data_IF_853201897235
#
_entry.id   IF_853201897235
#
_cell.length_a   1.000
_cell.length_b   1.000
_cell.length_c   1.000
_cell.angle_alpha   90.00
_cell.angle_beta   90.00
_cell.angle_gamma   90.00
#
_symmetry.space_group_name_H-M   'P 1'
#
loop_
_entity.id
_entity.type
_entity.pdbx_description
1 polymer ?
#
# COMPACT_ATOMS: atom_id res chain seq x y z
N UNK A 1 -18.36 3.63 -19.19
CA UNK A 1 -17.76 3.35 -18.67
C UNK A 1 -17.23 2.45 -18.39
N UNK A 2 -17.88 0.98 -18.84
CA UNK A 2 -17.36 -0.51 -18.12
C UNK A 2 -16.12 -0.71 -18.53
N UNK A 3 -15.26 0.07 -19.81
CA UNK A 3 -13.90 -0.24 -19.86
C UNK A 3 -13.31 0.32 -19.44
N UNK A 4 -13.22 1.80 -18.55
CA UNK A 4 -12.68 2.59 -17.15
C UNK A 4 -11.98 1.95 -15.99
N UNK A 5 -13.68 1.19 -15.94
CA UNK A 5 -13.98 0.25 -14.90
C UNK A 5 -13.11 -0.80 -14.67
N UNK A 6 -13.38 -1.53 -15.99
CA UNK A 6 -11.89 -2.77 -16.55
C UNK A 6 -10.99 -2.50 -16.07
N UNK A 7 -10.22 -1.24 -16.53
CA UNK A 7 -8.78 -1.08 -16.09
C UNK A 7 -8.41 -0.97 -14.54
N UNK A 8 -9.62 0.55 -14.35
CA UNK A 8 -9.24 0.26 -12.49
C UNK A 8 -9.16 -1.03 -11.74
N UNK A 9 -9.71 -1.68 -12.20
CA UNK A 9 -10.02 -3.00 -11.31
C UNK A 9 -8.21 -3.62 -11.46
N UNK A 10 -8.01 -3.86 -12.83
CA UNK A 10 -6.57 -4.30 -13.42
C UNK A 10 -5.49 -3.42 -13.01
N UNK A 11 -5.69 -2.27 -12.52
CA UNK A 11 -4.51 -0.89 -11.86
C UNK A 11 -4.82 -1.66 -10.44
N UNK A 12 -6.01 -1.93 -9.26
CA UNK A 12 -6.06 -2.06 -8.24
C UNK A 12 -5.36 -3.71 -7.93
N UNK A 13 -5.40 -4.38 -9.19
CA UNK A 13 -5.06 -5.82 -8.67
C UNK A 13 -3.79 -5.54 -8.52
N UNK A 14 -2.72 -5.48 -9.46
CA UNK A 14 -1.51 -4.78 -9.67
C UNK A 14 -1.06 -4.41 -8.55
N UNK A 15 -1.77 -3.31 -8.22
CA UNK A 15 -0.85 -2.79 -6.59
C UNK A 15 -0.78 -3.65 -5.50
N UNK A 16 -2.47 -4.30 -5.40
CA UNK A 16 -2.81 -5.55 -4.44
C UNK A 16 -1.68 -6.62 -4.39
N UNK A 17 -0.93 -7.00 -5.99
CA UNK A 17 -0.34 -7.92 -5.75
C UNK A 17 1.40 -7.62 -5.26
N UNK A 18 1.36 -6.04 -5.81
CA UNK A 18 2.74 -5.29 -5.50
C UNK A 18 2.83 -5.22 -3.85
N UNK A 19 1.68 -5.36 -3.17
CA UNK A 19 1.58 -4.55 -1.31
C UNK A 19 1.62 -6.33 -1.40
N UNK A 20 1.11 -7.23 -1.53
CA UNK A 20 1.62 -8.24 -1.05
C UNK A 20 2.84 -8.88 -1.13
N UNK A 21 3.74 -8.36 -2.05
CA UNK A 21 5.02 -8.79 -2.17
C UNK A 21 6.19 -8.21 -1.43
N UNK A 22 5.59 -6.75 -1.32
CA UNK A 22 6.56 -5.70 -0.79
C UNK A 22 7.07 -6.36 0.37
N UNK A 23 6.30 -6.82 1.67
CA UNK A 23 6.60 -7.15 2.56
C UNK A 23 8.39 -8.18 2.79
N UNK A 24 7.76 -9.27 1.69
CA UNK A 24 9.07 -9.94 1.73
C UNK A 24 10.44 -8.83 1.74
N UNK A 25 10.84 -7.60 0.82
CA UNK A 25 11.81 -6.87 0.86
C UNK A 25 12.18 -6.51 2.25
N UNK A 26 10.86 -6.17 3.12
CA UNK A 26 11.24 -5.34 4.44
C UNK A 26 11.65 -7.10 5.12
N UNK A 27 11.03 -8.26 5.08
CA UNK A 27 11.71 -9.71 5.56
C UNK A 27 13.11 -9.52 5.37
N UNK A 28 13.64 -9.20 3.83
CA UNK A 28 15.08 -9.35 3.52
C UNK A 28 15.62 -8.77 4.26
N UNK A 29 15.69 -7.06 4.02
CA UNK A 29 16.17 -5.96 5.03
C UNK A 29 16.35 -6.34 6.19
N UNK A 30 14.90 -6.95 6.85
CA UNK A 30 15.93 -7.35 8.81
C UNK A 30 16.52 -8.65 8.54
N UNK A 31 16.29 -9.50 7.74
CA UNK A 31 17.14 -10.67 7.95
C UNK A 31 19.00 -10.06 7.90
N UNK A 32 19.05 -9.53 6.63
CA UNK A 32 20.49 -8.52 6.01
C UNK A 32 20.95 -7.80 7.60
N UNK A 33 20.14 -7.08 8.44
CA UNK A 33 20.44 -6.56 9.66
C UNK A 33 20.56 -7.22 10.47
N UNK A 34 20.29 -8.20 10.76
CA UNK A 34 20.53 -9.49 12.01
C UNK A 34 21.86 -9.72 11.67
N UNK A 35 22.27 -10.46 10.31
CA UNK A 35 23.48 -10.93 9.72
C UNK A 35 24.48 -10.04 10.16
N UNK A 36 24.58 -9.06 9.92
CA UNK A 36 25.64 -8.03 9.96
C UNK A 36 25.48 -8.10 11.25
N UNK A 37 24.47 -7.83 12.34
CA UNK A 37 24.84 -7.65 13.24
C UNK A 37 25.82 -8.44 14.32
N UNK A 38 25.33 -10.16 13.87
CA UNK A 38 25.44 -10.82 14.50
C UNK A 38 27.27 -10.95 13.89
N UNK A 39 27.76 -10.88 12.66
CA UNK A 39 29.10 -10.85 11.96
C UNK A 39 29.48 -10.14 13.12
N UNK A 40 29.33 -8.56 13.14
CA UNK A 40 29.72 -7.54 13.46
C UNK A 40 30.30 -8.05 15.36
N UNK A 41 29.23 -8.53 15.77
CA UNK A 41 29.09 -9.29 17.30
C UNK A 41 30.27 -9.96 17.57
N UNK A 42 30.08 -10.76 16.86
CA UNK A 42 31.13 -12.36 16.74
C UNK A 42 32.31 -12.51 16.03
N UNK A 43 32.75 -11.45 15.04
CA UNK A 43 33.93 -11.19 14.40
C UNK A 43 34.42 -10.39 14.39
N UNK A 44 33.93 -9.13 15.04
CA UNK A 44 34.45 -7.68 14.92
C UNK A 44 34.96 -6.89 13.79
N UNK A 45 33.53 -7.53 12.72
CA UNK A 45 33.73 -7.18 11.03
C UNK A 45 32.59 -6.78 10.92
N UNK A 46 32.56 -5.70 10.04
CA UNK A 46 31.51 -5.50 9.10
C UNK A 46 31.41 -5.04 7.92
N UNK A 47 30.35 -5.06 6.71
CA UNK A 47 30.16 -4.43 5.58
C UNK A 47 29.51 -3.85 5.50
N UNK A 48 29.82 -2.62 4.99
CA UNK A 48 28.85 -1.27 4.47
C UNK A 48 28.03 -1.56 3.05
N UNK A 49 28.49 -2.51 2.00
CA UNK A 49 27.34 -2.78 1.51
C UNK A 49 26.34 -3.46 1.84
N UNK A 50 26.15 -4.74 3.01
CA UNK A 50 25.40 -5.07 3.83
C UNK A 50 24.59 -4.32 4.37
N UNK A 51 24.78 -2.46 5.07
CA UNK A 51 23.98 -1.65 5.29
C UNK A 51 23.75 -1.24 4.20
N UNK A 52 24.54 -0.36 2.94
CA UNK A 52 23.64 -0.08 2.21
C UNK A 52 22.50 -0.74 0.83
N UNK A 53 22.36 -1.75 1.44
CA UNK A 53 21.46 -2.91 0.23
C UNK A 53 20.60 -2.87 1.58
N UNK A 54 20.31 -2.66 2.59
CA UNK A 54 18.84 -2.43 3.93
C UNK A 54 18.45 -1.40 3.66
N UNK A 55 19.28 0.01 3.04
CA UNK A 55 18.86 1.29 2.96
C UNK A 55 18.11 0.86 1.24
N UNK A 56 18.53 0.15 0.45
CA UNK A 56 18.17 0.06 -1.00
C UNK A 56 16.74 -0.79 -0.64
N UNK A 57 16.85 -1.97 -0.05
CA UNK A 57 15.51 -2.75 -0.21
C UNK A 57 14.53 -1.60 0.62
N UNK A 58 14.86 -0.87 2.04
CA UNK A 58 13.40 -0.18 3.01
C UNK A 58 13.20 1.11 1.50
N UNK A 59 13.44 1.54 1.27
CA UNK A 59 13.67 2.29 -0.17
C UNK A 59 12.27 1.80 -1.15
N UNK A 60 12.64 1.05 -1.83
CA UNK A 60 11.92 0.03 -2.69
C UNK A 60 10.30 -0.46 -1.64
N UNK A 61 11.07 -0.82 -0.56
CA UNK A 61 9.58 -1.38 -0.10
C UNK A 61 8.60 -0.47 0.33
N UNK A 62 8.98 1.03 0.70
CA UNK A 62 8.13 1.96 0.83
C UNK A 62 7.29 2.89 -0.52
N UNK A 63 8.17 2.66 -1.30
CA UNK A 63 7.90 3.43 -2.62
C UNK A 63 7.14 2.64 -3.41
N UNK A 64 7.33 0.82 -3.60
CA UNK A 64 6.13 0.21 -4.29
C UNK A 64 4.84 0.39 -3.75
N UNK A 65 4.61 0.18 -2.21
CA UNK A 65 3.90 0.07 -1.41
C UNK A 65 2.85 1.58 -1.42
N UNK A 66 3.49 2.63 -1.88
CA UNK A 66 2.42 3.91 -1.97
C UNK A 66 1.27 3.53 -2.89
N UNK A 67 1.64 2.72 -3.89
CA UNK A 67 -0.02 2.68 -4.74
C UNK A 67 -1.22 2.02 -3.96
N UNK A 68 -0.02 0.90 -3.01
CA UNK A 68 -1.12 -0.36 -2.46
C UNK A 68 -1.92 0.76 -1.38
N UNK A 69 -1.26 1.34 0.16
CA UNK A 69 -1.27 1.96 0.56
C UNK A 69 -2.50 3.02 -0.01
N UNK A 70 -2.82 3.65 -1.12
CA UNK A 70 -3.50 4.58 -1.60
C UNK A 70 -4.57 3.91 -1.66
N UNK A 71 -4.92 2.66 -2.59
CA UNK A 71 -5.59 1.36 -2.58
C UNK A 71 -6.63 0.94 -1.55
N UNK A 72 -5.54 0.92 -0.21
CA UNK A 72 -6.50 0.73 1.19
C UNK A 72 -7.12 2.25 1.74
N UNK A 73 -6.74 3.21 1.03
CA UNK A 73 -6.83 4.75 1.66
C UNK A 73 -6.33 5.08 2.82
N UNK A 74 -5.23 4.29 3.27
CA UNK A 74 -4.21 4.60 4.20
C UNK A 74 -3.74 6.02 4.51
N UNK A 75 -3.59 6.38 3.28
CA UNK A 75 -2.64 7.94 3.36
C UNK A 75 -3.71 8.62 4.13
N UNK A 76 -2.91 9.65 5.10
CA UNK A 76 -3.34 10.77 6.06
C UNK A 76 -4.70 11.59 5.28
N UNK A 77 -5.92 11.46 5.92
CA UNK A 77 -7.08 12.18 5.15
C UNK A 77 -7.06 13.18 6.65
N UNK A 78 -7.54 14.55 5.86
CA UNK A 78 -8.27 15.58 7.38
C UNK A 78 -9.58 14.78 7.50
N UNK A 79 -9.46 14.11 8.16
CA UNK A 79 -10.58 13.15 8.63
C UNK A 79 -12.18 14.31 9.35
N UNK A 80 -11.74 14.87 10.14
CA UNK A 80 -12.34 15.53 10.95
C UNK A 80 -13.49 16.89 10.00
N UNK A 81 -12.33 17.35 9.07
CA UNK A 81 -13.42 18.00 7.79
C UNK A 81 -14.37 17.27 6.77
N UNK A 82 -14.02 16.00 6.00
CA UNK A 82 -14.69 15.16 5.66
C UNK A 82 -15.93 14.73 6.20
N UNK A 83 -15.39 14.45 7.51
CA UNK A 83 -17.18 13.60 8.18
C UNK A 83 -18.24 14.84 8.52
N UNK A 84 -17.85 16.07 8.62
CA UNK A 84 -19.12 16.82 8.27
C UNK A 84 -19.82 17.59 6.83
N UNK A 85 -18.99 16.82 5.77
CA UNK A 85 -19.12 17.35 4.82
C UNK A 85 -19.60 15.87 3.76
N UNK A 86 -20.90 16.51 3.18
CA UNK A 86 -21.91 15.51 2.33
C UNK A 86 -20.87 14.33 1.48
N UNK A 87 -21.48 13.25 1.18
CA UNK A 87 -20.69 12.45 0.35
C UNK A 87 -20.18 12.99 -1.36
N UNK A 88 -21.18 13.65 -1.94
CA UNK A 88 -20.94 14.26 -3.29
C UNK A 88 -19.39 15.28 -2.96
N UNK A 89 -19.65 16.39 -2.11
CA UNK A 89 -18.95 16.87 -1.57
C UNK A 89 -16.99 16.61 -1.32
N UNK A 90 -17.51 15.23 -0.70
CA UNK A 90 -15.98 14.29 -0.34
C UNK A 90 -15.48 13.81 -1.47
N UNK A 91 -16.38 13.40 -2.52
CA UNK A 91 -16.27 12.95 -3.59
C UNK A 91 -15.61 14.10 -4.62
N UNK A 92 -16.34 15.19 -4.68
CA UNK A 92 -15.65 15.82 -5.37
C UNK A 92 -14.02 16.70 -5.08
N UNK A 93 -13.86 16.93 -3.79
CA UNK A 93 -12.59 17.44 -3.16
C UNK A 93 -11.91 15.80 -3.03
N UNK A 94 -12.08 14.65 -3.24
CA UNK A 94 -11.02 13.79 -3.46
C UNK A 94 -10.44 13.76 -5.17
N UNK A 95 -11.36 14.16 -6.21
CA UNK A 95 -11.22 14.22 -7.69
C UNK A 95 -10.33 15.20 -8.17
N UNK A 96 -10.47 16.77 -7.30
CA UNK A 96 -9.80 17.87 -7.08
C UNK A 96 -8.56 17.12 -7.10
N UNK A 97 -8.30 17.11 -5.65
CA UNK A 97 -7.02 16.26 -5.24
C UNK A 97 -6.06 15.41 -6.38
N UNK A 98 -6.52 14.35 -6.14
CA UNK A 98 -6.28 13.53 -7.37
C UNK A 98 -5.66 14.42 -8.86
N UNK A 99 -6.47 15.12 -9.53
CA UNK A 99 -6.24 15.53 -10.57
C UNK A 99 -5.27 17.00 -10.74
N UNK A 100 -5.41 17.72 -9.72
CA UNK A 100 -4.46 18.77 -9.35
C UNK A 100 -3.67 18.94 -8.85
N UNK A 101 -3.41 17.57 -7.53
CA UNK A 101 -2.54 17.64 -6.32
C UNK A 101 -1.73 16.33 -6.67
N UNK A 102 -2.16 15.15 -6.83
CA UNK A 102 -1.78 14.03 -7.00
C UNK A 102 -1.12 13.33 -8.54
N UNK A 103 -2.05 14.02 -9.27
CA UNK A 103 -0.98 13.99 -10.75
C UNK A 103 0.03 14.44 -11.05
N UNK A 104 0.07 15.88 -10.56
CA UNK A 104 1.01 16.61 -11.37
C UNK A 104 2.11 17.14 -10.66
N UNK A 105 2.06 16.19 -9.03
CA UNK A 105 2.75 15.64 -8.55
C UNK A 105 3.85 14.58 -8.89
N UNK A 106 3.19 13.49 -9.46
CA UNK A 106 3.37 12.47 -9.56
C UNK A 106 4.38 12.54 -11.00
N UNK A 107 3.93 13.36 -11.61
CA UNK A 107 4.57 13.81 -12.82
C UNK A 107 5.48 14.18 -13.23
N UNK A 108 5.66 15.58 -11.91
CA UNK A 108 7.17 16.40 -11.81
C UNK A 108 7.80 15.30 -11.38
N UNK A 109 7.51 14.58 -9.89
CA UNK A 109 8.77 13.51 -9.77
C UNK A 109 8.78 12.11 -10.85
N UNK A 110 8.68 12.31 -11.73
CA UNK A 110 8.97 11.11 -12.86
C UNK A 110 9.57 11.94 -13.55
N UNK A 111 9.34 13.64 -14.56
CA UNK A 111 10.19 14.02 -15.17
C UNK A 111 11.40 14.02 -14.59
N UNK A 112 11.43 14.83 -13.38
CA UNK A 112 12.87 14.81 -12.43
C UNK A 112 13.69 13.66 -12.32
N UNK A 113 12.91 12.58 -11.97
CA UNK A 113 14.31 11.18 -11.69
C UNK A 113 14.30 10.69 -12.71
N UNK A 114 13.37 10.09 -13.73
CA UNK A 114 13.83 9.20 -14.66
C UNK A 114 15.54 9.56 -15.14
N UNK A 115 15.56 11.20 -16.00
CA UNK A 115 16.87 11.32 -16.23
C UNK A 115 17.83 11.19 -15.31
N UNK A 116 17.76 11.38 -14.08
CA UNK A 116 18.72 10.84 -12.87
C UNK A 116 18.99 9.41 -12.82
N UNK A 117 17.79 8.69 -12.91
CA UNK A 117 18.20 7.21 -13.25
C UNK A 117 18.78 6.41 -14.44
N UNK A 118 18.80 7.13 -15.48
CA UNK A 118 19.37 6.89 -16.73
C UNK A 118 21.02 6.99 -16.20
N UNK A 119 20.99 8.33 -16.47
CA UNK A 119 22.36 9.27 -16.17
C UNK A 119 23.18 8.25 -15.43
N UNK A 120 22.44 8.03 -14.10
CA UNK A 120 23.35 6.79 -12.62
C UNK A 120 23.41 5.37 -13.33
N UNK A 121 22.43 4.75 -14.25
CA UNK A 121 22.54 3.62 -15.27
C UNK A 121 23.70 3.83 -15.88
N UNK A 122 24.01 4.47 -17.10
CA UNK A 122 24.85 5.19 -18.09
C UNK A 122 25.82 5.10 -17.54
N UNK A 123 26.33 6.32 -15.93
CA UNK A 123 27.66 6.27 -15.62
C UNK A 123 28.46 5.16 -14.51
N UNK A 124 27.28 4.14 -14.39
CA UNK A 124 27.73 2.87 -13.32
C UNK A 124 28.22 3.52 -12.16
N UNK A 125 27.68 4.36 -11.68
CA UNK A 125 28.26 5.19 -10.22
C UNK A 125 28.00 4.38 -9.25
N UNK A 126 29.07 4.24 -8.41
CA UNK A 126 28.89 3.25 -7.34
C UNK A 126 29.10 4.00 -5.96
N UNK A 127 28.30 3.78 -4.82
CA UNK A 127 28.48 4.33 -3.64
C UNK A 127 30.46 4.87 -3.18
N UNK A 128 30.53 6.11 -2.66
CA UNK A 128 31.45 6.15 -2.32
C UNK A 128 32.16 5.66 -0.89
N UNK A 129 31.15 4.93 -0.13
CA UNK A 129 31.47 3.82 0.71
C UNK A 129 32.49 2.93 0.64
N UNK A 130 33.32 2.28 1.24
CA UNK A 130 34.54 1.10 1.50
C UNK A 130 33.35 0.28 0.97
N UNK A 131 33.26 -0.43 -0.54
CA UNK A 131 32.49 -1.93 -0.68
C UNK A 131 31.40 -1.77 -0.99
N UNK A 132 31.68 -0.10 -1.45
CA UNK A 132 29.50 0.35 -1.95
C UNK A 132 28.89 0.09 -2.90
N UNK A 133 27.68 -0.03 -3.17
CA UNK A 133 26.65 -0.88 -4.22
C UNK A 133 26.78 0.20 -5.14
N UNK A 134 26.25 -0.17 -6.75
CA UNK A 134 26.35 0.19 -7.75
C UNK A 134 24.93 1.57 -7.38
N UNK A 135 24.70 2.53 -7.63
CA UNK A 135 23.37 3.49 -7.01
C UNK A 135 22.02 3.40 -7.52
N UNK A 136 21.92 3.20 -9.10
CA UNK A 136 20.96 3.42 -10.27
C UNK A 136 19.94 2.32 -9.51
N UNK A 137 20.02 1.09 -8.61
CA UNK A 137 18.49 0.31 -8.98
C UNK A 137 18.39 0.97 -7.40
N UNK A 138 18.53 2.05 -6.59
CA UNK A 138 18.08 2.42 -5.51
C UNK A 138 17.36 3.68 -6.47
N UNK A 139 17.55 4.28 -6.99
CA UNK A 139 17.33 5.52 -7.59
C UNK A 139 16.09 4.84 -8.80
N UNK A 140 15.88 3.84 -8.90
CA UNK A 140 14.97 3.47 -9.91
C UNK A 140 14.00 2.76 -9.40
N UNK A 141 13.51 2.91 -7.86
CA UNK A 141 12.53 3.15 -6.63
C UNK A 141 11.93 3.89 -7.26
N UNK A 142 12.33 5.04 -7.46
CA UNK A 142 11.30 6.33 -7.46
C UNK A 142 10.43 6.09 -8.24
N UNK A 143 11.21 6.05 -9.69
CA UNK A 143 10.39 6.27 -10.73
C UNK A 143 8.93 5.29 -10.88
N UNK A 144 9.74 3.57 -10.45
CA UNK A 144 8.65 2.64 -10.14
C UNK A 144 7.64 3.00 -9.24
N UNK A 145 7.87 3.20 -7.88
CA UNK A 145 6.91 3.56 -7.07
C UNK A 145 6.23 5.01 -7.25
N UNK A 146 6.32 6.34 -7.78
CA UNK A 146 5.77 6.82 -8.85
C UNK A 146 4.79 6.89 -9.70
N UNK A 147 5.00 5.76 -10.24
CA UNK A 147 4.48 5.06 -11.59
C UNK A 147 3.17 4.24 -11.33
N UNK A 148 3.38 3.61 -10.14
CA UNK A 148 2.42 2.73 -9.90
C UNK A 148 1.50 3.47 -8.67
N UNK A 149 1.49 4.59 -7.79
CA UNK A 149 0.97 5.79 -7.33
C UNK A 149 0.25 6.57 -8.65
N UNK A 150 1.10 6.64 -9.27
CA UNK A 150 0.13 8.12 -10.48
C UNK A 150 -1.01 6.43 -10.67
N UNK A 151 -0.89 5.37 -11.31
CA UNK A 151 -1.99 4.67 -11.78
C UNK A 151 -3.13 4.32 -10.77
N UNK A 152 -2.54 4.33 -8.97
CA UNK A 152 -4.05 3.80 -8.41
C UNK A 152 -4.23 5.06 -8.27
N UNK A 153 -3.64 6.26 -7.99
CA UNK A 153 -4.56 7.99 -8.26
C UNK A 153 -5.70 8.07 -9.39
N UNK A 154 -4.95 7.53 -10.64
CA UNK A 154 -5.73 7.09 -11.85
C UNK A 154 -7.37 6.31 -11.23
N UNK A 155 -7.42 4.94 -10.82
CA UNK A 155 -7.75 4.27 -10.86
C UNK A 155 -9.25 4.56 -9.59
N UNK A 156 -8.46 5.46 -8.87
CA UNK A 156 -9.42 5.77 -7.82
C UNK A 156 -10.15 7.13 -8.63
N UNK A 157 -9.51 8.00 -9.31
CA UNK A 157 -10.30 9.20 -9.74
C UNK A 157 -11.66 8.58 -10.75
N UNK A 158 -11.08 7.32 -11.87
CA UNK A 158 -12.14 6.60 -12.35
C UNK A 158 -13.39 6.23 -11.30
N UNK A 159 -13.24 5.58 -10.29
CA UNK A 159 -14.39 5.26 -9.44
C UNK A 159 -14.78 6.12 -9.10
N UNK A 160 -14.49 7.34 -8.42
CA UNK A 160 -14.92 9.20 -7.95
C UNK A 160 -16.08 9.13 -8.85
N UNK A 161 -15.53 9.16 -10.59
CA UNK A 161 -16.29 9.45 -11.79
C UNK A 161 -17.27 8.76 -11.90
N UNK A 162 -16.93 7.59 -11.73
CA UNK A 162 -18.31 6.28 -11.92
C UNK A 162 -19.32 6.74 -10.77
N UNK A 163 -19.26 6.86 -9.72
CA UNK A 163 -20.42 7.08 -8.83
C UNK A 163 -20.79 8.50 -8.56
N UNK A 164 -20.10 9.53 -9.05
CA UNK A 164 -21.36 10.59 -9.96
C UNK A 164 -21.88 10.47 -10.62
N UNK A 165 -21.76 9.05 -11.64
CA UNK A 165 -22.62 9.45 -12.54
C UNK A 165 -23.29 7.61 -12.54
N UNK A 166 -23.61 7.35 -11.23
CA UNK A 166 -24.54 6.43 -10.60
C UNK A 166 -24.24 5.33 -11.07
N UNK A 167 -23.13 4.77 -11.79
CA UNK A 167 -22.83 3.76 -12.42
C UNK A 167 -21.82 2.57 -11.43
N UNK A 168 -21.64 3.54 -10.68
CA UNK A 168 -20.27 2.37 -9.75
C UNK A 168 -20.58 2.66 -7.91
N UNK A 169 -19.69 1.78 -7.26
CA UNK A 169 -19.93 1.64 -6.27
C UNK A 169 -19.54 3.00 -5.42
N UNK A 170 -19.98 2.78 -3.88
CA UNK A 170 -19.33 3.99 -3.25
C UNK A 170 -17.71 3.84 -2.86
N UNK A 171 -17.48 4.97 -3.76
CA UNK A 171 -15.79 5.08 -2.90
C UNK A 171 -15.54 5.36 -1.50
N UNK A 172 -16.50 5.71 -0.96
CA UNK A 172 -15.93 6.33 0.28
C UNK A 172 -16.58 5.15 1.63
N UNK A 173 -17.16 3.90 1.03
CA UNK A 173 -17.42 2.94 2.03
C UNK A 173 -16.50 2.58 2.56
N UNK A 174 -16.35 2.38 3.92
CA UNK A 174 -14.77 1.61 4.73
C UNK A 174 -15.43 0.22 3.85
N UNK A 175 -13.84 0.46 3.83
CA UNK A 175 -13.16 -1.73 3.10
C UNK A 175 -13.62 -2.77 4.14
N UNK A 176 -13.69 -2.08 5.49
CA UNK A 176 -13.25 -3.12 6.55
C UNK A 176 -14.23 -2.96 7.40
N UNK A 177 -15.48 -2.37 7.28
CA UNK A 177 -16.60 -2.65 8.28
C UNK A 177 -17.32 -3.52 8.16
N UNK A 178 -17.72 -3.95 6.62
CA UNK A 178 -18.76 -5.19 6.46
C UNK A 178 -17.95 -6.82 6.72
N UNK A 179 -17.11 -6.91 6.59
CA UNK A 179 -16.56 -8.19 6.13
C UNK A 179 -16.17 -9.12 7.75
N UNK A 180 -15.44 -8.24 8.35
CA UNK A 180 -14.76 -8.77 9.88
C UNK A 180 -15.87 -8.51 10.68
N UNK A 181 -16.85 -7.34 10.80
CA UNK A 181 -18.27 -7.20 11.88
C UNK A 181 -19.18 -7.86 11.36
N UNK A 182 -19.86 -8.62 10.21
CA UNK A 182 -20.56 -9.53 9.83
C UNK A 182 -20.12 -11.11 9.60
N UNK A 183 -18.93 -11.25 9.39
CA UNK A 183 -18.53 -12.68 10.17
C UNK A 183 -18.29 -12.76 11.40
N UNK A 184 -18.03 -11.65 12.00
CA UNK A 184 -18.09 -11.47 13.84
C UNK A 184 -19.77 -11.60 14.21
N UNK A 185 -20.45 -11.38 13.57
CA UNK A 185 -22.38 -10.93 13.80
C UNK A 185 -22.68 -12.54 13.43
N UNK A 186 -21.84 -13.01 12.44
CA UNK A 186 -22.48 -14.59 12.07
C UNK A 186 -21.99 -15.65 13.18
N UNK A 187 -20.47 -15.51 13.55
CA UNK A 187 -19.54 -16.33 14.34
C UNK A 187 -20.57 -15.98 15.83
N UNK A 188 -20.84 -14.95 16.20
CA UNK A 188 -21.61 -14.94 17.37
C UNK A 188 -22.88 -15.59 17.08
N UNK A 189 -23.92 -15.16 16.15
CA UNK A 189 -25.26 -15.82 15.51
C UNK A 189 -24.85 -17.41 16.01
N UNK A 190 -23.99 -18.22 15.27
CA UNK A 190 -23.65 -19.52 15.44
C UNK A 190 -23.54 -20.03 16.80
N UNK A 191 -22.54 -19.03 17.31
CA UNK A 191 -22.34 -19.66 18.98
C UNK A 191 -23.63 -19.23 20.01
N UNK A 192 -24.40 -18.51 19.92
CA UNK A 192 -26.09 -18.17 20.32
C UNK A 192 -26.63 -19.52 20.08
N UNK A 193 -27.06 -19.65 18.97
CA UNK A 193 -27.59 -20.74 18.79
C UNK A 193 -27.03 -22.54 19.18
N UNK A 194 -25.60 -22.56 19.20
CA UNK A 194 -24.70 -23.73 20.35
C UNK A 194 -25.02 -23.33 21.60
N UNK A 195 -24.88 -22.38 22.32
CA UNK A 195 -25.18 -22.21 23.58
C UNK A 195 -26.70 -22.46 23.75
N UNK A 196 -27.62 -22.60 23.19
CA UNK A 196 -29.16 -21.73 23.28
C UNK A 196 -29.46 -23.84 22.87
N UNK A 197 -28.71 -24.45 22.00
CA UNK A 197 -29.24 -26.06 21.93
C UNK A 197 -28.30 -26.94 23.01
N UNK A 198 -27.04 -26.57 23.29
CA UNK A 198 -26.74 -27.23 24.46
C UNK A 198 -27.32 -26.69 26.07
N UNK A 199 -27.87 -25.24 26.26
CA UNK A 199 -29.08 -25.13 27.56
C UNK A 199 -30.14 -26.16 27.06
N UNK A 200 -30.81 -26.27 26.12
CA UNK A 200 -32.03 -27.32 25.93
C UNK A 200 -31.47 -28.32 26.28
N UNK A 201 -30.39 -28.61 25.88
CA UNK A 201 -29.85 -30.40 26.24
C UNK A 201 -29.57 -30.71 27.45
N UNK A 202 -29.60 -29.80 28.55
CA UNK A 202 -29.43 -29.88 29.71
C UNK A 202 -30.67 -30.71 31.01
N UNK A 203 -30.40 -31.32 31.40
CA UNK A 203 -31.55 -31.95 32.07
C UNK A 203 -31.50 -31.40 33.49
N UNK A 204 -33.33 -30.59 33.18
CA UNK A 204 -33.60 -30.70 34.76
C UNK A 204 -33.22 -30.98 35.96
N UNK A 205 -32.56 -30.76 36.91
CA UNK A 205 -31.96 -30.94 38.02
C UNK A 205 -33.06 -31.78 38.89
N UNK A 206 -33.60 -33.17 38.58
CA UNK A 206 -34.72 -34.09 39.76
C UNK A 206 -34.26 -33.39 41.21
N UNK A 207 -35.20 -32.94 41.94
CA UNK A 207 -35.91 -33.07 43.28
C UNK A 207 -35.26 -33.58 44.55
#
# INVERSE_FOLDING_TARGET
>A
MQGLLKLSRAIDWLNAQVGKYAIWLILAATVISAVNALVRKVFNTSSNAFLEVQWYLFAWSFLIAAGFTLLHREHVRIDVVNSRLSKRKQVWIDIIGFAFFLTPLCLAVLYLSVPVVVQMYQSGEVSGNSGGLIRWPVWAALPVGFVLLLLQGWSELIKRIAFLRGEGPDPMGRLTDKTAEAELIEALRVQAEADAAKAAASPKPQL
#
